data_IF_426708261105
#
_entry.id   IF_426708261105
#
_cell.length_a   1.000
_cell.length_b   1.000
_cell.length_c   1.000
_cell.angle_alpha   90.00
_cell.angle_beta   90.00
_cell.angle_gamma   90.00
#
_symmetry.space_group_name_H-M   'P 1'
#
loop_
_entity.id
_entity.type
_entity.pdbx_description
1 polymer ?
#
# COMPACT_ATOMS: atom_id res chain seq x y z
N UNK A 1 8.44 13.22 15.28
CA UNK A 1 8.38 11.56 15.13
C UNK A 1 8.51 11.20 14.12
N UNK A 2 9.99 10.97 13.80
CA UNK A 2 10.41 10.41 12.53
C UNK A 2 10.14 8.83 12.95
N UNK A 3 9.49 8.20 11.36
CA UNK A 3 9.55 6.59 11.28
C UNK A 3 10.63 6.44 10.89
N UNK A 4 11.02 5.06 11.40
CA UNK A 4 12.47 4.80 10.77
C UNK A 4 11.93 3.80 9.58
N UNK A 5 12.71 3.25 8.76
CA UNK A 5 12.97 2.41 7.72
C UNK A 5 13.85 1.85 8.26
N UNK A 6 13.91 0.09 8.34
CA UNK A 6 14.68 -0.98 8.47
C UNK A 6 15.33 -1.31 6.70
N UNK A 7 17.00 -1.11 6.86
CA UNK A 7 17.73 -1.19 6.04
C UNK A 7 17.04 -2.22 4.63
N UNK A 8 16.92 -3.51 5.38
CA UNK A 8 16.22 -4.28 4.54
C UNK A 8 15.07 -4.03 3.60
N UNK A 9 14.44 -3.52 4.11
CA UNK A 9 12.99 -3.13 3.58
C UNK A 9 13.58 -1.62 2.73
N UNK A 10 14.65 -1.06 2.90
CA UNK A 10 14.68 0.02 1.66
C UNK A 10 15.98 -1.02 0.72
N UNK A 11 16.60 -1.85 1.29
CA UNK A 11 17.22 -2.73 0.04
C UNK A 11 16.00 -3.36 -0.74
N UNK A 12 15.22 -3.54 -0.32
CA UNK A 12 13.90 -4.36 -0.90
C UNK A 12 13.05 -3.58 -2.00
N UNK A 13 13.03 -2.24 -1.54
CA UNK A 13 12.45 -1.40 -2.34
C UNK A 13 13.23 -0.81 -3.97
N UNK A 14 14.36 -0.28 -3.35
CA UNK A 14 15.70 -0.48 -4.33
C UNK A 14 15.85 -1.45 -5.29
N UNK A 15 15.79 -2.98 -4.77
CA UNK A 15 16.30 -4.01 -5.89
C UNK A 15 14.89 -3.86 -6.48
N UNK A 16 13.58 -4.05 -6.12
CA UNK A 16 12.61 -4.21 -6.64
C UNK A 16 12.12 -3.06 -8.04
N UNK A 17 12.91 -1.89 -7.94
CA UNK A 17 12.41 -0.52 -8.62
C UNK A 17 10.91 -0.35 -8.33
N UNK A 18 10.70 -0.72 -7.34
CA UNK A 18 8.89 -0.63 -7.11
C UNK A 18 8.59 0.23 -5.71
N UNK A 19 7.74 1.31 -6.03
CA UNK A 19 6.78 2.10 -5.07
C UNK A 19 6.33 1.33 -4.20
N UNK A 20 5.90 1.35 -2.78
CA UNK A 20 5.49 0.76 -1.27
C UNK A 20 4.72 1.38 -0.75
N UNK A 21 3.56 1.13 -0.23
CA UNK A 21 2.73 1.48 0.80
C UNK A 21 2.86 0.80 2.00
N UNK A 22 2.50 1.40 3.75
CA UNK A 22 2.30 0.95 4.48
C UNK A 22 0.75 1.29 4.37
N UNK A 23 -0.09 0.60 5.20
CA UNK A 23 -1.38 0.95 5.30
C UNK A 23 -1.88 -0.13 6.21
N UNK A 24 -3.55 0.16 6.75
CA UNK A 24 -3.82 -0.81 8.19
C UNK A 24 -4.60 -1.83 6.97
N UNK A 25 -4.51 -3.07 7.27
CA UNK A 25 -5.00 -4.80 7.31
C UNK A 25 -5.15 -5.19 8.77
N UNK A 26 -5.58 -6.08 8.44
CA UNK A 26 -6.99 -6.92 9.65
C UNK A 26 -5.77 -7.84 10.63
N UNK A 27 -4.37 -7.71 10.02
CA UNK A 27 -3.64 -8.27 11.40
C UNK A 27 -2.56 -7.39 11.66
N UNK A 28 -2.84 -6.10 10.96
CA UNK A 28 -1.72 -4.98 11.41
C UNK A 28 -1.43 -4.12 10.38
N UNK A 29 -0.16 -3.46 10.68
CA UNK A 29 0.37 -2.61 9.65
C UNK A 29 0.77 -3.45 8.98
N UNK A 30 0.43 -3.16 7.03
CA UNK A 30 0.55 -3.96 6.08
C UNK A 30 1.69 -3.20 4.91
N UNK A 31 2.88 -3.64 4.69
CA UNK A 31 3.47 -3.05 3.68
C UNK A 31 3.16 -4.06 1.74
N UNK A 32 2.84 -3.09 1.31
CA UNK A 32 2.48 -3.34 0.33
C UNK A 32 2.69 -2.71 -1.02
N UNK A 33 2.93 -3.34 -1.94
CA UNK A 33 3.05 -2.16 -3.12
C UNK A 33 2.27 -1.33 -3.88
N UNK A 34 2.77 -0.28 -4.36
CA UNK A 34 1.31 0.74 -4.78
C UNK A 34 0.21 0.18 -5.98
N UNK A 35 0.49 -0.92 -6.33
CA UNK A 35 -0.30 -1.38 -7.53
C UNK A 35 -1.54 -2.32 -6.87
N UNK A 36 -1.00 -2.74 -5.58
CA UNK A 36 -2.25 -3.57 -4.45
C UNK A 36 -2.84 -2.07 -3.60
N UNK A 37 -2.26 -1.17 -3.28
CA UNK A 37 -2.67 -0.01 -2.87
C UNK A 37 -2.24 1.47 -2.89
N UNK A 38 -3.08 1.91 -4.41
CA UNK A 38 -2.22 3.01 -4.60
C UNK A 38 -1.89 4.38 -3.19
N UNK A 39 -1.21 5.44 -3.45
CA UNK A 39 -0.65 6.02 -2.10
C UNK A 39 -2.40 6.72 -2.33
N UNK A 40 -2.91 8.12 -0.85
CA UNK A 40 -2.72 8.65 -1.15
C UNK A 40 -2.79 10.22 -0.93
N UNK A 41 -3.02 11.21 -1.28
CA UNK A 41 -2.34 12.71 -0.77
C UNK A 41 -2.13 12.91 0.70
N UNK A 42 -2.85 13.01 0.96
CA UNK A 42 -2.47 12.61 3.01
C UNK A 42 -1.05 11.94 3.32
N UNK A 43 -0.80 10.72 2.76
CA UNK A 43 0.14 9.95 2.94
C UNK A 43 1.80 10.77 3.40
N UNK A 44 2.38 10.09 4.10
CA UNK A 44 3.50 10.40 4.26
C UNK A 44 4.58 9.69 3.22
N UNK A 45 5.58 10.73 2.70
CA UNK A 45 6.11 10.48 1.13
C UNK A 45 7.57 10.15 1.56
N UNK A 46 8.16 9.26 1.63
CA UNK A 46 9.68 8.99 2.63
C UNK A 46 10.22 8.06 0.64
N UNK A 47 11.06 8.82 0.41
CA UNK A 47 12.18 8.78 -0.49
C UNK A 47 13.31 7.46 -0.03
N UNK A 48 13.27 6.68 -1.06
CA UNK A 48 14.16 5.58 -0.95
C UNK A 48 14.97 5.40 -2.54
N UNK A 49 16.21 5.32 -2.30
CA UNK A 49 16.81 5.60 -3.58
C UNK A 49 15.66 6.39 -5.09
N UNK A 50 15.39 5.78 -5.87
CA UNK A 50 14.42 6.07 -7.05
C UNK A 50 12.97 6.13 -6.73
N UNK A 51 12.75 4.95 -5.84
CA UNK A 51 11.23 4.95 -5.61
C UNK A 51 10.85 5.91 -4.21
N UNK A 52 9.44 5.44 -3.79
CA UNK A 52 9.07 5.69 -2.69
C UNK A 52 8.44 4.76 -1.68
N UNK A 53 8.46 5.18 -0.49
CA UNK A 53 7.76 4.81 0.26
C UNK A 53 6.91 5.20 0.98
N UNK A 54 5.28 4.97 0.93
CA UNK A 54 4.01 5.60 1.34
C UNK A 54 3.76 5.06 2.58
N UNK A 55 3.17 6.36 3.58
CA UNK A 55 2.65 5.59 5.02
C UNK A 55 1.85 6.55 5.30
N UNK A 56 0.65 5.57 5.48
CA UNK A 56 -0.70 6.29 5.43
C UNK A 56 -0.70 7.14 6.59
N UNK A 57 -1.06 7.99 6.38
CA UNK A 57 -1.40 9.05 7.81
C UNK A 57 -1.87 8.67 9.14
N UNK A 58 -2.97 7.87 9.18
CA UNK A 58 -2.94 6.95 10.20
C UNK A 58 -2.38 5.96 10.86
N UNK A 59 -1.21 5.23 10.31
CA UNK A 59 -0.56 4.41 10.35
C UNK A 59 0.66 5.03 11.12
N UNK A 60 0.85 6.16 10.34
CA UNK A 60 1.62 7.32 11.15
C UNK A 60 1.73 7.75 12.32
N UNK A 61 0.74 7.59 12.97
CA UNK A 61 0.01 7.99 14.02
C UNK A 61 0.64 6.53 15.02
N UNK A 62 0.93 5.26 15.10
CA UNK A 62 0.65 4.36 15.78
C UNK A 62 2.05 3.57 15.56
N UNK A 63 2.95 3.97 14.31
CA UNK A 63 3.96 3.28 13.97
C UNK A 63 5.37 3.93 13.91
N UNK A 64 6.56 3.92 14.57
CA UNK A 64 7.43 4.60 14.74
C UNK A 64 9.14 3.74 13.63
N UNK A 65 8.57 2.55 13.26
CA UNK A 65 9.18 1.45 12.54
C UNK A 65 8.37 1.13 11.19
N UNK A 66 9.19 0.59 10.29
CA UNK A 66 8.40 -0.16 9.19
C UNK A 66 10.11 -1.25 8.68
N UNK A 67 9.27 -2.51 8.97
CA UNK A 67 10.19 -3.51 8.98
C UNK A 67 9.78 -4.78 8.11
N UNK A 68 10.37 -5.51 7.65
CA UNK A 68 10.11 -6.74 6.71
C UNK A 68 9.18 -7.95 7.53
N UNK A 69 8.41 -7.75 8.46
CA UNK A 69 7.72 -8.40 8.89
C UNK A 69 6.16 -7.79 8.60
N UNK A 70 6.38 -6.40 7.97
CA UNK A 70 5.10 -5.75 7.80
C UNK A 70 4.48 -6.20 6.48
N UNK A 71 5.69 -6.53 5.50
CA UNK A 71 6.08 -7.22 3.97
C UNK A 71 4.33 -8.25 3.63
N UNK A 72 3.56 -8.12 2.86
CA UNK A 72 2.53 -8.75 3.16
C UNK A 72 2.83 -9.55 1.63
N UNK A 73 2.90 -10.58 1.22
CA UNK A 73 2.95 -11.82 0.44
C UNK A 73 1.29 -11.65 -0.16
N UNK A 74 1.37 -12.81 -1.11
CA UNK A 74 0.45 -12.50 -2.80
C UNK A 74 -0.95 -13.57 -1.48
N UNK A 75 -0.62 -14.51 -0.65
CA UNK A 75 -1.84 -15.36 0.06
C UNK A 75 -2.30 -14.41 0.90
N UNK A 76 -1.34 -13.67 1.76
CA UNK A 76 -2.06 -12.59 2.86
C UNK A 76 -2.91 -11.36 2.15
N UNK A 77 -2.79 -10.70 0.86
CA UNK A 77 -3.08 -9.53 0.12
C UNK A 77 -4.90 -10.33 -0.41
N UNK A 78 -4.76 -11.79 -1.27
CA UNK A 78 -5.36 -11.94 -1.21
C UNK A 78 -6.88 -12.82 -0.29
N UNK A 79 -6.10 -13.07 0.89
CA UNK A 79 -6.89 -13.19 2.11
C UNK A 79 -7.69 -11.85 2.62
N UNK A 80 -7.19 -10.44 2.20
CA UNK A 80 -7.70 -9.86 3.59
C UNK A 80 -8.47 -8.30 2.46
N UNK A 81 -9.59 -8.30 2.90
CA UNK A 81 -10.77 -7.55 2.55
C UNK A 81 -10.51 -5.95 2.57
N UNK A 82 -9.06 -5.79 3.02
CA UNK A 82 -8.72 -4.32 3.30
C UNK A 82 -8.20 -3.74 1.60
N UNK A 83 -7.73 -4.73 0.73
CA UNK A 83 -7.32 -5.48 -0.58
C UNK A 83 -7.99 -5.63 -1.80
N UNK A 84 -9.25 -5.83 -1.19
CA UNK A 84 -10.25 -6.55 -2.19
C UNK A 84 -11.05 -5.89 -3.10
N UNK A 85 -10.72 -4.42 -2.76
CA UNK A 85 -11.46 -2.75 -3.38
C UNK A 85 -10.91 -2.89 -4.76
N UNK A 86 -11.72 -3.60 -6.12
CA UNK A 86 -11.44 -2.77 -7.10
C UNK A 86 -11.01 -3.41 -8.67
N UNK A 87 -10.71 -4.25 -8.96
CA UNK A 87 -10.75 -5.47 -9.68
C UNK A 87 -11.85 -5.72 -10.11
N UNK A 88 -13.41 -5.69 -9.77
CA UNK A 88 -14.67 -6.55 -9.81
C UNK A 88 -15.76 -5.30 -10.39
N UNK A 89 -15.74 -3.97 -10.03
CA UNK A 89 -16.78 -2.78 -10.22
C UNK A 89 -16.92 -2.22 -11.45
N UNK A 90 -15.82 -2.38 -12.16
CA UNK A 90 -15.57 -1.86 -13.69
C UNK A 90 -15.97 -2.77 -15.10
N UNK A 91 -16.61 -4.05 -14.71
CA UNK A 91 -17.18 -4.82 -16.12
C UNK A 91 -18.41 -4.34 -15.65
N UNK A 92 -19.04 -3.27 -16.19
CA UNK A 92 -20.59 -2.87 -16.12
C UNK A 92 -20.80 -1.11 -16.08
N UNK A 93 -20.09 -0.47 -17.08
CA UNK A 93 -20.92 0.44 -18.14
C UNK A 93 -20.22 0.12 -19.41
N UNK A 94 -21.06 -0.54 -20.01
CA UNK A 94 -21.25 -0.14 -21.07
C UNK A 94 -23.19 0.14 -21.26
N UNK A 95 -23.76 0.81 -22.07
CA UNK A 95 -24.87 1.17 -22.37
C UNK A 95 -25.73 1.71 -20.95
N UNK A 96 -25.58 2.87 -21.09
CA UNK A 96 -26.77 3.78 -20.34
C UNK A 96 -27.83 3.40 -21.70
N UNK A 97 -29.24 2.86 -21.17
CA UNK A 97 -30.40 3.37 -21.85
C UNK A 97 -30.76 4.47 -21.52
N UNK A 98 -31.00 5.68 -22.28
CA UNK A 98 -32.03 6.98 -22.43
C UNK A 98 -33.14 6.59 -22.38
N UNK A 99 -34.03 6.40 -21.52
CA UNK A 99 -35.06 6.50 -21.91
C UNK A 99 -36.01 7.93 -22.34
N UNK A 100 -36.15 7.58 -23.26
CA UNK A 100 -37.47 8.86 -23.53
C UNK A 100 -38.78 7.83 -23.34
#
# INVERSE_FOLDING_TARGET
>A
MEIQVDDDVKQMIISQGRDYRVCTACMGPALVTTKVKAPKDTDIKIPIGSNFLYISKIQAMYIDRVSMDMLYDRDEIEACPAFYTRRGYRRGQAEKPIRV
#
